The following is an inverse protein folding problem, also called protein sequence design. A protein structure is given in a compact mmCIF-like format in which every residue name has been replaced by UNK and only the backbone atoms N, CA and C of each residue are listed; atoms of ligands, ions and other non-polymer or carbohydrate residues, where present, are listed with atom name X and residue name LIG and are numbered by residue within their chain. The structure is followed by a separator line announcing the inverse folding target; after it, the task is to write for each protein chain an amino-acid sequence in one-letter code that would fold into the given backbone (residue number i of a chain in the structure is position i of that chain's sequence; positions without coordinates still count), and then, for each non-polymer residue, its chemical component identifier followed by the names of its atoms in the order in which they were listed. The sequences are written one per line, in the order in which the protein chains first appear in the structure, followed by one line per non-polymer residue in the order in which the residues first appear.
data_IF_003489680361
#
_entry.id   IF_003489680361
#
_cell.length_a   1.000
_cell.length_b   1.000
_cell.length_c   1.000
_cell.angle_alpha   90.00
_cell.angle_beta   90.00
_cell.angle_gamma   90.00
#
_symmetry.space_group_name_H-M   'P 1'
#
loop_
_entity.id
_entity.type
_entity.pdbx_description
1 polymer ?
#
# COMPACT_ATOMS: atom_id res chain seq x y z
N UNK A 1 -17.62 -3.77 -3.02
CA UNK A 1 -18.56 -4.88 -3.09
C UNK A 1 -18.07 -5.50 -4.83
N UNK A 2 -18.46 -6.75 -4.61
CA UNK A 2 -18.46 -7.76 -5.67
C UNK A 2 -19.10 -6.53 -7.30
N UNK A 3 -19.68 -6.25 -7.02
CA UNK A 3 -20.35 -5.44 -8.30
C UNK A 3 -19.83 -3.92 -8.39
N UNK A 4 -18.57 -3.55 -8.19
CA UNK A 4 -17.62 -2.20 -8.28
C UNK A 4 -18.29 -0.88 -7.58
N UNK A 5 -18.87 -1.37 -6.69
CA UNK A 5 -19.23 -0.32 -5.74
C UNK A 5 -18.47 -0.08 -4.90
N UNK A 6 -18.39 0.88 -4.27
CA UNK A 6 -17.30 1.59 -3.22
C UNK A 6 -18.58 1.53 -1.89
N UNK A 7 -17.72 2.02 -0.39
CA UNK A 7 -18.57 2.21 0.52
C UNK A 7 -19.01 3.91 0.70
N UNK A 8 -17.98 4.28 -0.32
CA UNK A 8 -18.65 5.63 -0.54
C UNK A 8 -19.52 6.16 -1.33
N UNK A 9 -20.70 6.58 -1.56
CA UNK A 9 -22.18 6.75 -2.61
C UNK A 9 -21.08 7.46 -3.62
N UNK A 10 -21.76 6.85 -5.23
CA UNK A 10 -21.47 7.71 -6.15
C UNK A 10 -19.98 7.26 -6.69
N UNK A 11 -19.08 6.37 -5.73
CA UNK A 11 -17.80 6.29 -6.23
C UNK A 11 -17.91 4.88 -6.33
N UNK A 12 -16.84 4.46 -7.71
CA UNK A 12 -17.25 2.76 -7.93
C UNK A 12 -15.52 2.73 -8.37
N UNK A 13 -15.34 1.33 -8.27
CA UNK A 13 -13.85 0.60 -8.54
C UNK A 13 -13.86 -0.52 -9.20
N UNK A 14 -13.08 -0.63 -10.45
CA UNK A 14 -12.29 -1.73 -11.36
C UNK A 14 -11.33 -1.96 -11.52
N UNK A 15 -10.55 -3.57 -11.81
CA UNK A 15 -9.54 -3.30 -12.53
C UNK A 15 -8.53 -3.81 -11.07
N UNK A 16 -6.98 -3.46 -11.36
CA UNK A 16 -6.21 -3.30 -10.18
C UNK A 16 -6.34 -3.04 -8.98
N UNK A 17 -7.23 -1.75 -8.64
CA UNK A 17 -7.34 -0.73 -7.77
C UNK A 17 -8.36 -1.92 -6.69
N UNK A 18 -9.09 -3.07 -7.34
CA UNK A 18 -9.75 -4.13 -6.72
C UNK A 18 -9.08 -5.51 -6.61
N UNK A 19 -7.56 -5.35 -6.69
CA UNK A 19 -6.88 -6.70 -6.85
C UNK A 19 -6.30 -6.92 -8.11
N UNK A 20 -4.48 -7.24 -8.33
CA UNK A 20 -4.12 -7.40 -9.29
C UNK A 20 -4.49 -8.34 -9.85
N UNK A 21 -4.86 -8.02 -10.87
CA UNK A 21 -5.80 -9.41 -11.49
C UNK A 21 -4.48 -9.44 -13.61
N UNK A 22 -5.21 -9.94 -14.52
CA UNK A 22 -5.16 -9.87 -15.64
C UNK A 22 -6.08 -8.81 -16.49
N UNK A 23 -5.05 -7.95 -17.55
CA UNK A 23 -6.04 -7.15 -17.88
C UNK A 23 -8.00 -7.86 -18.34
N UNK A 24 -7.79 -9.07 -19.27
CA UNK A 24 -8.81 -9.25 -19.12
C UNK A 24 -10.03 -9.33 -18.14
N UNK A 25 -9.72 -9.85 -16.98
CA UNK A 25 -10.44 -9.59 -15.51
C UNK A 25 -10.90 -8.62 -15.55
N UNK A 26 -9.62 -7.17 -15.34
CA UNK A 26 -9.68 -5.46 -15.17
C UNK A 26 -11.13 -5.21 -16.35
N UNK A 27 -11.09 -6.03 -17.15
CA UNK A 27 -12.19 -5.39 -18.67
C UNK A 27 -13.66 -5.76 -17.79
N UNK A 28 -13.53 -7.39 -17.64
CA UNK A 28 -15.07 -7.53 -16.86
C UNK A 28 -15.33 -6.80 -15.98
N UNK A 29 -14.67 -6.53 -14.97
CA UNK A 29 -14.78 -5.49 -13.84
C UNK A 29 -15.54 -3.73 -14.04
N UNK A 30 -14.44 -3.46 -15.19
CA UNK A 30 -14.76 -2.22 -15.72
C UNK A 30 -16.00 -2.48 -16.27
N UNK A 31 -17.00 -3.36 -16.98
CA UNK A 31 -18.23 -3.41 -17.39
C UNK A 31 -19.60 -3.72 -16.44
N UNK A 32 -18.67 -4.27 -15.10
CA UNK A 32 -19.64 -4.74 -14.14
C UNK A 32 -19.78 -3.57 -13.29
N UNK A 33 -18.94 -2.47 -13.20
CA UNK A 33 -19.19 -0.83 -12.38
C UNK A 33 -19.66 -0.25 -13.65
N UNK A 34 -19.92 -0.24 -14.88
CA UNK A 34 -20.45 0.15 -15.52
C UNK A 34 -22.31 0.03 -15.87
N UNK A 35 -22.07 -0.94 -15.33
CA UNK A 35 -23.58 -1.77 -15.18
C UNK A 35 -24.28 -0.87 -13.72
N UNK A 36 -23.55 -1.17 -12.68
CA UNK A 36 -23.69 -0.59 -11.77
C UNK A 36 -24.37 0.92 -11.67
N UNK A 37 -23.03 1.59 -12.47
CA UNK A 37 -23.53 2.56 -12.23
C UNK A 37 -24.32 3.47 -13.15
N UNK A 38 -24.68 2.59 -14.34
CA UNK A 38 -26.00 2.64 -15.23
C UNK A 38 -27.62 2.95 -14.26
N UNK A 39 -27.42 1.47 -13.48
CA UNK A 39 -28.48 1.10 -12.25
C UNK A 39 -28.20 2.57 -11.50
N UNK A 40 -27.50 3.24 -10.84
CA UNK A 40 -27.39 4.49 -9.53
C UNK A 40 -28.02 5.66 -10.89
N UNK A 41 -27.78 5.70 -11.87
CA UNK A 41 -28.10 6.71 -12.92
C UNK A 41 -29.46 6.48 -13.26
N UNK A 42 -29.91 5.68 -13.04
CA UNK A 42 -31.47 5.68 -13.41
C UNK A 42 -31.50 5.21 -14.64
N UNK A 43 -30.35 4.86 -15.46
CA UNK A 43 -30.11 4.21 -17.00
C UNK A 43 -31.30 2.85 -17.39
N UNK A 44 -30.99 1.84 -15.98
CA UNK A 44 -31.16 0.35 -16.54
C UNK A 44 -31.83 0.15 -15.50
N UNK A 45 -32.92 -0.79 -14.41
CA UNK A 45 -33.46 -1.14 -13.57
C UNK A 45 -32.65 -2.53 -13.07
N UNK A 46 -32.64 -2.38 -11.67
CA UNK A 46 -32.15 -3.28 -10.69
C UNK A 46 -32.08 -4.45 -10.95
N UNK A 47 -32.72 -5.22 -11.74
CA UNK A 47 -33.04 -6.65 -12.29
C UNK A 47 -32.32 -6.57 -13.98
N UNK A 48 -32.28 -5.67 -14.55
CA UNK A 48 -31.49 -5.61 -15.53
C UNK A 48 -30.10 -5.27 -15.42
N UNK A 49 -29.62 -4.10 -14.44
CA UNK A 49 -28.19 -4.29 -13.72
C UNK A 49 -27.71 -6.33 -13.30
N UNK A 50 -28.72 -6.36 -12.63
CA UNK A 50 -28.38 -8.23 -11.85
C UNK A 50 -28.09 -8.81 -13.04
N UNK A 51 -29.10 -9.08 -13.64
CA UNK A 51 -28.63 -9.86 -14.94
C UNK A 51 -26.99 -9.85 -15.64
N UNK A 52 -26.94 -8.53 -15.56
CA UNK A 52 -25.43 -8.24 -16.24
C UNK A 52 -24.73 -8.36 -15.84
N UNK A 53 -24.48 -8.54 -14.16
CA UNK A 53 -23.20 -8.42 -13.47
C UNK A 53 -23.61 -10.16 -13.21
N UNK A 54 -24.43 -10.92 -13.41
CA UNK A 54 -24.12 -12.18 -13.46
C UNK A 54 -23.56 -12.64 -14.50
N UNK A 55 -23.95 -12.65 -15.85
CA UNK A 55 -23.52 -12.69 -16.76
C UNK A 55 -21.79 -12.44 -16.87
N UNK A 56 -21.65 -11.21 -16.18
CA UNK A 56 -20.05 -11.00 -16.02
C UNK A 56 -19.00 -11.86 -15.16
N UNK A 57 -20.07 -12.03 -14.15
CA UNK A 57 -19.40 -12.86 -12.89
C UNK A 57 -19.03 -14.21 -13.56
N UNK A 58 -19.99 -14.79 -14.44
CA UNK A 58 -19.44 -16.32 -14.73
C UNK A 58 -18.25 -16.37 -16.18
N UNK A 59 -18.09 -14.97 -16.70
CA UNK A 59 -17.07 -14.88 -17.45
C UNK A 59 -15.73 -14.83 -16.79
N UNK A 60 -16.10 -13.82 -15.37
CA UNK A 60 -15.22 -13.75 -14.64
C UNK A 60 -14.27 -14.88 -14.01
N UNK A 61 -15.36 -15.94 -13.43
CA UNK A 61 -15.58 -17.24 -12.56
C UNK A 61 -14.41 -18.35 -13.67
N UNK A 62 -14.57 -18.24 -15.22
CA UNK A 62 -13.90 -19.00 -15.96
C UNK A 62 -12.69 -18.50 -16.09
N UNK A 63 -12.44 -17.57 -16.23
CA UNK A 63 -10.73 -16.77 -16.28
C UNK A 63 -10.42 -16.65 -14.93
N UNK A 64 -10.90 -16.90 -14.02
CA UNK A 64 -10.07 -17.48 -12.78
C UNK A 64 -9.79 -18.81 -12.39
N UNK A 65 -10.18 -19.66 -13.23
CA UNK A 65 -10.21 -21.16 -13.21
C UNK A 65 -9.10 -21.42 -13.95
N UNK A 66 -7.98 -22.14 -13.34
CA UNK A 66 -6.98 -22.74 -13.75
C UNK A 66 -5.24 -22.48 -12.60
N UNK A 67 -4.62 -23.00 -13.08
CA UNK A 67 -3.01 -23.23 -12.33
C UNK A 67 -2.84 -21.73 -11.67
N UNK A 68 -3.00 -20.43 -12.61
CA UNK A 68 -2.46 -19.59 -12.25
C UNK A 68 -3.73 -18.59 -11.84
N UNK A 69 -5.07 -18.93 -11.46
CA UNK A 69 -5.99 -18.76 -10.80
C UNK A 69 -5.41 -18.10 -9.51
N UNK A 70 -6.11 -16.45 -9.46
CA UNK A 70 -5.69 -16.20 -7.79
C UNK A 70 -6.94 -16.51 -6.42
N UNK A 71 -6.00 -17.38 -6.18
CA UNK A 71 -7.23 -18.22 -4.95
C UNK A 71 -8.50 -17.14 -4.25
N UNK A 72 -7.70 -16.11 -4.38
CA UNK A 72 -8.49 -15.04 -2.77
C UNK A 72 -8.94 -14.30 -3.52
N UNK A 73 -8.78 -13.90 -4.54
CA UNK A 73 -9.37 -12.33 -5.05
C UNK A 73 -10.50 -12.22 -4.72
N UNK A 74 -10.53 -10.57 -4.88
CA UNK A 74 -11.94 -9.77 -4.16
C UNK A 74 -12.74 -10.83 -2.65
N UNK A 75 -12.19 -11.55 -2.01
CA UNK A 75 -12.22 -11.65 -0.69
C UNK A 75 -11.08 -10.81 -0.21
N UNK A 76 -11.57 -10.56 0.94
CA UNK A 76 -11.60 -9.77 2.47
C UNK A 76 -10.18 -10.91 3.01
N UNK A 77 -8.94 -11.43 2.83
CA UNK A 77 -8.43 -12.22 3.28
C UNK A 77 -8.17 -11.73 5.01
N UNK A 78 -9.00 -12.37 5.92
CA UNK A 78 -9.06 -12.20 7.29
C UNK A 78 -7.83 -12.45 8.40
N UNK A 79 -7.33 -13.91 7.35
CA UNK A 79 -6.38 -13.86 7.80
C UNK A 79 -5.05 -14.51 6.71
N UNK A 80 -3.71 -13.64 6.51
CA UNK A 80 -2.83 -13.64 6.21
C UNK A 80 -2.43 -15.47 6.43
N UNK A 81 -1.54 -16.01 5.17
CA UNK A 81 -0.88 -17.68 5.60
C UNK A 81 0.16 -17.40 6.96
N UNK A 82 0.43 -16.19 7.35
CA UNK A 82 1.38 -15.76 8.79
C UNK A 82 0.49 -15.32 9.58
N UNK A 83 -0.87 -15.34 9.81
CA UNK A 83 -2.11 -15.08 10.54
C UNK A 83 -2.15 -14.08 11.04
N UNK A 84 -1.42 -13.13 10.20
CA UNK A 84 -2.09 -11.16 10.17
C UNK A 84 -3.73 -11.26 9.73
N UNK A 85 -3.93 -10.39 10.23
CA UNK A 85 -5.76 -10.15 10.03
C UNK A 85 -5.41 -9.00 9.58
N UNK A 86 -6.41 -8.61 8.34
CA UNK A 86 -6.61 -7.13 7.69
C UNK A 86 -7.06 -6.21 8.95
N UNK A 87 -6.12 -5.37 8.93
CA UNK A 87 -6.69 -4.11 9.86
C UNK A 87 -7.93 -3.62 9.25
N UNK A 88 -9.29 -3.51 10.30
CA UNK A 88 -9.96 -3.31 10.40
C UNK A 88 -10.39 -1.61 10.32
N UNK A 89 -9.40 -0.76 10.74
CA UNK A 89 -9.29 0.87 10.36
C UNK A 89 -8.89 0.88 9.04
N UNK A 90 -7.68 0.01 8.43
CA UNK A 90 -7.73 0.24 6.56
C UNK A 90 -9.11 -0.39 6.63
N UNK A 91 -9.60 -0.86 6.40
CA UNK A 91 -10.69 -1.33 5.41
C UNK A 91 -12.19 -0.09 5.69
N UNK A 92 -12.53 0.46 6.76
CA UNK A 92 -13.11 1.83 7.13
C UNK A 92 -12.90 2.85 6.56
N UNK A 93 -11.80 3.42 7.26
CA UNK A 93 -11.19 5.03 6.95
C UNK A 93 -10.20 4.67 5.57
N UNK A 94 -9.40 3.93 5.54
CA UNK A 94 -8.41 3.71 4.69
C UNK A 94 -6.92 3.70 5.13
N UNK A 95 -7.11 4.28 6.39
CA UNK A 95 -5.65 3.99 6.49
C UNK A 95 -5.31 3.13 8.14
N UNK A 96 -4.49 2.70 8.15
CA UNK A 96 -4.00 1.61 9.53
C UNK A 96 -4.32 2.79 10.65
N UNK A 97 -5.03 2.35 11.88
CA UNK A 97 -4.70 3.07 13.10
C UNK A 97 -3.27 2.77 13.91
N UNK A 98 -3.23 3.69 14.53
CA UNK A 98 -1.94 3.72 15.21
C UNK A 98 -1.68 2.62 16.09
N UNK A 99 -2.97 2.32 16.69
CA UNK A 99 -3.21 0.74 17.66
C UNK A 99 -2.99 -0.30 16.84
N UNK A 100 -3.09 -0.50 15.47
CA UNK A 100 -3.28 -1.68 14.57
C UNK A 100 -1.73 -1.54 13.84
N UNK A 101 -1.06 -0.38 13.57
CA UNK A 101 0.31 -0.68 12.76
C UNK A 101 1.54 -1.31 13.42
N UNK A 102 1.22 -1.47 14.81
CA UNK A 102 2.73 -2.27 15.62
C UNK A 102 2.48 -3.86 14.92
N UNK A 103 1.12 -4.39 14.71
CA UNK A 103 1.06 -5.36 14.58
C UNK A 103 1.57 -6.19 13.16
N UNK A 104 2.16 -5.03 12.16
CA UNK A 104 3.02 -5.22 11.15
C UNK A 104 4.29 -5.85 11.28
N UNK A 105 5.31 -6.78 10.76
CA UNK A 105 6.23 -7.25 10.93
C UNK A 105 7.41 -6.37 10.70
N UNK A 106 7.31 -5.40 9.56
CA UNK A 106 7.93 -4.01 9.18
C UNK A 106 8.12 -2.89 9.55
N UNK A 107 7.28 -3.12 10.63
CA UNK A 107 7.06 -2.10 11.69
C UNK A 107 7.52 -2.21 13.12
N UNK A 108 8.96 -2.01 13.08
CA UNK A 108 10.23 -2.13 14.30
C UNK A 108 10.16 -0.81 15.04
N UNK A 109 10.46 -0.79 16.36
CA UNK A 109 11.33 0.44 17.03
C UNK A 109 12.67 -0.18 17.28
N UNK A 110 13.65 0.56 16.85
CA UNK A 110 14.92 -0.01 16.55
C UNK A 110 16.17 1.45 17.35
N UNK A 111 17.06 1.33 18.01
CA UNK A 111 18.37 2.01 18.32
C UNK A 111 18.89 2.99 16.71
N UNK A 112 18.68 4.19 17.02
CA UNK A 112 19.87 4.53 15.52
C UNK A 112 18.89 4.71 14.23
N UNK A 113 19.02 4.48 13.00
CA UNK A 113 18.38 4.95 11.85
C UNK A 113 17.76 3.31 11.56
N UNK A 114 16.60 3.27 11.17
CA UNK A 114 16.26 1.95 10.95
C UNK A 114 15.20 2.29 9.50
N UNK A 115 14.83 0.81 8.93
CA UNK A 115 13.57 1.53 8.34
C UNK A 115 12.64 1.21 9.25
N UNK A 116 11.21 1.57 9.14
CA UNK A 116 10.12 1.26 9.45
C UNK A 116 8.90 1.07 7.78
N UNK A 117 8.25 -0.50 7.58
CA UNK A 117 8.09 -0.70 6.64
C UNK A 117 5.80 -0.70 7.04
N UNK A 118 5.36 0.28 6.54
CA UNK A 118 3.82 -0.36 6.48
C UNK A 118 3.32 -0.61 5.22
N UNK A 119 3.86 -1.54 5.22
CA UNK A 119 3.64 -2.54 3.71
C UNK A 119 2.25 -3.39 4.26
N UNK A 120 0.81 -3.20 4.23
CA UNK A 120 -0.21 -4.17 5.01
C UNK A 120 -1.19 -4.62 3.65
N UNK A 121 -0.38 -5.02 2.63
CA UNK A 121 -0.84 -5.60 1.72
C UNK A 121 -0.20 -6.92 1.35
N UNK A 122 -0.10 -8.18 0.92
CA UNK A 122 0.29 -9.94 0.90
C UNK A 122 0.47 -9.72 -0.66
N UNK A 123 0.92 -8.97 -1.27
CA UNK A 123 1.08 -8.66 -2.87
C UNK A 123 2.48 -9.25 -3.55
N UNK A 124 2.86 -10.24 -4.78
CA UNK A 124 3.96 -10.53 -4.99
C UNK A 124 5.02 -9.08 -5.45
N UNK A 125 5.55 -9.02 -4.30
CA UNK A 125 6.62 -8.31 -4.18
C UNK A 125 7.54 -7.76 -3.45
N UNK A 126 8.93 -7.97 -4.05
CA UNK A 126 10.56 -7.84 -2.97
C UNK A 126 11.74 -6.79 -3.60
N UNK A 127 11.28 -5.66 -4.27
CA UNK A 127 12.04 -4.64 -4.68
C UNK A 127 12.94 -3.46 -3.30
N UNK A 128 12.31 -3.63 -2.22
CA UNK A 128 12.83 -3.60 -1.12
C UNK A 128 13.94 -4.20 -0.31
N UNK A 129 13.74 -5.51 -0.39
CA UNK A 129 14.66 -7.19 -0.12
C UNK A 129 16.04 -6.77 -1.04
N UNK A 130 15.70 -6.39 -2.40
CA UNK A 130 16.87 -6.95 -3.27
C UNK A 130 17.44 -5.27 -3.64
N UNK A 131 16.83 -4.06 -2.67
CA UNK A 131 17.57 -3.07 -3.24
C UNK A 131 18.73 -2.93 -1.36
N UNK A 132 18.08 -3.87 -0.40
CA UNK A 132 18.96 -3.28 0.67
C UNK A 132 20.62 -3.51 0.79
N UNK A 133 21.65 -2.99 0.35
CA UNK A 133 22.75 -3.73 0.50
C UNK A 133 23.08 -4.33 1.50
N UNK A 134 22.60 -4.28 2.69
CA UNK A 134 22.89 -4.53 4.03
C UNK A 134 22.59 -5.47 4.36
N UNK A 135 21.34 -6.33 3.70
CA UNK A 135 20.39 -7.63 3.84
C UNK A 135 19.45 -6.79 5.08
N UNK A 136 18.79 -5.54 5.29
CA UNK A 136 18.34 -5.47 6.74
C UNK A 136 16.55 -5.44 6.71
N UNK A 137 16.44 -5.71 5.16
CA UNK A 137 14.72 -5.94 4.82
C UNK A 137 14.66 -7.80 4.19
N UNK A 138 14.03 -8.40 4.62
CA UNK A 138 13.71 -10.06 4.27
C UNK A 138 12.49 -9.87 3.75
N UNK A 139 11.88 -10.66 2.62
CA UNK A 139 10.68 -11.09 2.61
C UNK A 139 10.63 -12.69 2.71
N UNK A 140 9.66 -13.11 3.78
CA UNK A 140 9.11 -14.05 4.06
C UNK A 140 9.37 -15.45 3.12
N UNK A 141 9.00 -16.82 3.08
CA UNK A 141 9.19 -18.09 2.52
C UNK A 141 8.64 -17.53 0.84
N UNK A 142 7.19 -16.82 1.08
CA UNK A 142 6.66 -16.35 -0.48
C UNK A 142 6.78 -15.28 -0.70
N UNK A 143 7.05 -14.64 -1.43
CA UNK A 143 6.85 -13.73 -2.24
C UNK A 143 5.64 -12.46 -2.10
N UNK A 144 4.56 -13.04 -1.47
CA UNK A 144 3.42 -12.82 -0.94
C UNK A 144 3.50 -12.18 0.52
N UNK A 145 4.83 -12.71 1.09
CA UNK A 145 5.18 -12.89 2.39
C UNK A 145 5.60 -10.94 2.74
N UNK A 146 4.79 -10.51 3.82
CA UNK A 146 4.80 -8.85 4.15
C UNK A 146 6.81 -9.11 4.79
N UNK A 147 7.17 -7.49 4.50
CA UNK A 147 8.54 -7.81 4.50
C UNK A 147 8.59 -7.68 6.27
N UNK A 148 9.98 -8.42 6.55
CA UNK A 148 10.19 -8.16 8.17
C UNK A 148 11.80 -7.53 8.12
N UNK A 149 11.65 -6.57 9.02
CA UNK A 149 12.87 -5.55 9.45
C UNK A 149 14.31 -6.80 10.12
N UNK A 150 15.42 -6.95 9.72
CA UNK A 150 16.05 -8.00 10.29
C UNK A 150 16.51 -6.95 11.75
N UNK A 151 16.86 -7.99 12.69
CA UNK A 151 17.53 -7.45 13.92
C UNK A 151 18.80 -7.66 13.98
N UNK A 152 19.85 -8.30 13.42
CA UNK A 152 21.17 -8.49 12.99
C UNK A 152 21.69 -7.91 12.08
N UNK A 153 21.32 -7.40 11.43
CA UNK A 153 21.85 -6.35 10.08
C UNK A 153 21.33 -4.85 10.32
N UNK A 154 22.31 -4.00 10.62
CA UNK A 154 22.31 -2.29 11.42
C UNK A 154 22.01 -1.94 9.71
N UNK A 155 21.08 -1.21 9.83
CA UNK A 155 20.72 -0.03 8.88
C UNK A 155 21.89 1.06 8.95
N UNK A 156 22.46 1.64 7.22
CA UNK A 156 23.16 2.63 6.80
C UNK A 156 22.46 3.87 6.74
N UNK A 157 21.13 3.85 6.44
CA UNK A 157 20.43 4.65 5.86
C UNK A 157 20.59 5.50 4.51
N UNK A 158 20.84 4.54 3.97
CA UNK A 158 21.25 4.85 2.27
C UNK A 158 20.03 5.26 1.45
N UNK A 159 19.07 5.08 2.12
CA UNK A 159 17.80 5.46 1.05
C UNK A 159 17.15 4.29 -0.03
N UNK A 160 17.90 3.55 -0.32
CA UNK A 160 17.76 2.62 -1.22
C UNK A 160 16.14 1.38 -1.59
N UNK A 161 16.32 1.35 0.08
CA UNK A 161 14.43 0.41 0.16
C UNK A 161 13.53 1.65 0.11
N UNK A 162 13.28 2.62 0.35
CA UNK A 162 12.86 3.75 0.20
C UNK A 162 12.49 4.51 -0.97
N UNK A 163 13.47 4.67 -2.12
CA UNK A 163 13.22 5.04 -3.24
C UNK A 163 12.89 3.50 -4.20
N UNK A 164 13.10 2.56 -4.19
CA UNK A 164 12.91 1.35 -4.60
C UNK A 164 11.68 0.44 -4.12
N UNK A 165 10.56 1.09 -3.27
CA UNK A 165 9.14 1.02 -3.18
C UNK A 165 8.17 1.42 -3.75
N UNK A 166 7.47 1.05 -4.59
CA UNK A 166 6.42 1.20 -5.55
C UNK A 166 4.74 1.72 -4.88
N UNK A 167 5.16 0.78 -3.91
CA UNK A 167 3.81 0.91 -2.78
C UNK A 167 4.10 2.95 -2.01
N UNK A 168 5.34 3.08 -1.83
CA UNK A 168 5.89 4.52 -1.20
C UNK A 168 5.74 4.18 0.46
N UNK A 169 5.50 2.48 1.09
CA UNK A 169 5.52 2.70 2.56
C UNK A 169 6.82 2.31 3.34
N UNK A 170 7.83 2.37 2.67
CA UNK A 170 9.22 2.76 3.42
C UNK A 170 9.77 3.76 3.89
N UNK A 171 9.79 4.05 5.16
CA UNK A 171 10.56 5.13 5.72
C UNK A 171 11.74 4.92 6.80
N UNK A 172 12.61 5.79 6.60
CA UNK A 172 13.53 5.43 7.29
C UNK A 172 13.34 6.43 8.82
N UNK A 173 13.43 5.60 10.09
CA UNK A 173 13.26 6.54 11.18
C UNK A 173 14.35 6.95 12.07
N UNK A 174 15.01 7.53 12.44
CA UNK A 174 15.57 7.86 13.67
C UNK A 174 15.29 8.57 14.93
N UNK A 175 14.90 7.73 15.55
CA UNK A 175 14.68 8.59 16.93
C UNK A 175 15.47 9.32 17.56
N UNK A 176 15.40 10.51 18.31
CA UNK A 176 16.07 11.21 19.18
C UNK A 176 17.51 11.77 18.92
N UNK A 177 17.17 12.06 17.73
CA UNK A 177 18.57 12.72 16.93
C UNK A 177 19.01 14.03 17.52
N UNK A 178 18.21 14.68 18.38
CA UNK A 178 18.56 15.79 19.42
C UNK A 178 17.74 15.79 20.58
N UNK A 179 17.66 16.00 21.77
CA UNK A 179 16.70 15.65 22.99
C UNK A 179 15.31 16.35 22.39
N UNK A 180 14.33 15.32 22.00
CA UNK A 180 12.55 15.80 22.04
C UNK A 180 12.71 16.07 20.06
N UNK A 181 13.82 15.51 19.33
CA UNK A 181 13.15 15.34 17.94
C UNK A 181 13.93 14.34 17.60
N UNK A 182 13.11 13.89 16.46
CA UNK A 182 13.58 12.57 15.90
C UNK A 182 13.19 13.08 14.04
N UNK A 183 13.60 12.14 13.10
CA UNK A 183 14.32 12.59 11.51
C UNK A 183 13.38 11.46 11.14
N UNK A 184 13.04 11.40 9.77
CA UNK A 184 12.14 10.46 9.25
C UNK A 184 12.48 10.66 7.83
N UNK A 185 13.07 10.10 6.82
CA UNK A 185 13.65 9.84 5.92
C UNK A 185 12.36 9.27 4.90
N UNK A 186 11.57 10.11 4.09
CA UNK A 186 10.05 9.56 3.17
C UNK A 186 10.54 9.76 1.67
N UNK A 187 9.86 8.96 1.00
CA UNK A 187 9.93 9.17 -0.66
C UNK A 187 9.30 10.81 -0.49
N UNK A 188 9.14 11.03 -1.55
CA UNK A 188 8.57 12.86 -2.35
C UNK A 188 8.51 13.03 -3.53
N UNK A 189 7.30 12.59 -3.99
CA UNK A 189 6.90 12.75 -5.36
C UNK A 189 5.97 13.71 -5.74
N UNK A 190 6.15 14.98 -5.38
CA UNK A 190 5.44 16.35 -5.76
C UNK A 190 6.59 17.26 -5.99
N UNK A 191 6.12 17.99 -6.73
CA UNK A 191 6.72 19.61 -7.19
C UNK A 191 6.03 20.63 -6.71
N UNK A 192 6.67 21.35 -6.04
CA UNK A 192 8.23 21.71 -6.83
C UNK A 192 8.85 20.94 -5.19
N UNK A 193 10.02 20.44 -5.46
CA UNK A 193 10.78 20.06 -4.53
C UNK A 193 11.16 20.91 -2.92
N UNK A 194 11.01 20.55 -1.78
CA UNK A 194 11.07 21.46 -1.22
C UNK A 194 12.71 21.34 -0.42
N UNK A 195 12.96 22.76 0.02
CA UNK A 195 14.36 23.16 0.09
C UNK A 195 14.65 22.84 1.32
N UNK A 196 16.17 22.70 2.20
CA UNK A 196 15.97 22.48 3.38
C UNK A 196 16.20 23.88 4.04
N UNK A 197 15.97 23.79 5.04
CA UNK A 197 15.18 24.86 6.21
C UNK A 197 13.67 25.06 5.92
N UNK A 198 13.21 24.46 4.75
CA UNK A 198 11.35 24.93 4.67
C UNK A 198 10.89 23.95 5.87
N UNK A 199 10.31 25.04 6.62
CA UNK A 199 9.14 24.28 7.74
C UNK A 199 7.86 23.90 6.98
N UNK A 200 7.18 22.70 7.58
CA UNK A 200 5.87 22.01 7.00
C UNK A 200 5.22 21.99 8.29
N UNK A 201 4.36 21.09 8.39
CA UNK A 201 3.43 20.37 8.85
C UNK A 201 3.08 18.77 8.89
N UNK A 202 3.88 18.16 9.85
CA UNK A 202 3.51 16.46 9.52
C UNK A 202 2.73 16.17 9.84
N UNK A 203 1.85 15.25 9.24
CA UNK A 203 0.57 15.02 9.70
C UNK A 203 0.61 13.41 9.71
N UNK A 204 -0.48 12.71 10.20
CA UNK A 204 -0.38 11.73 10.77
C UNK A 204 -1.12 10.65 9.15
N UNK A 205 -1.69 9.40 9.24
CA UNK A 205 -1.97 8.51 9.15
C UNK A 205 -3.29 8.70 8.45
N UNK A 206 -3.99 9.50 9.61
CA UNK A 206 -5.18 10.09 9.47
C UNK A 206 -5.42 11.13 8.80
N UNK A 207 -4.42 11.50 8.02
CA UNK A 207 -4.03 12.92 7.69
C UNK A 207 -4.54 14.38 8.93
N UNK A 208 -4.17 14.28 9.72
CA UNK A 208 -4.47 15.19 11.10
C UNK A 208 -3.25 15.81 11.41
N UNK A 209 -2.76 17.29 11.77
CA UNK A 209 -2.06 17.76 12.14
C UNK A 209 -1.03 16.94 13.34
N UNK A 210 0.60 16.90 13.11
CA UNK A 210 1.02 15.87 14.39
C UNK A 210 1.81 16.96 15.30
N UNK A 211 2.28 17.75 13.93
CA UNK A 211 3.48 18.73 14.79
C UNK A 211 4.33 19.60 13.86
N UNK A 212 4.80 20.61 14.00
CA UNK A 212 5.81 21.84 12.95
C UNK A 212 7.11 20.50 12.33
N UNK A 213 7.30 20.22 11.35
CA UNK A 213 8.71 19.90 10.93
C UNK A 213 9.36 20.84 9.90
N UNK A 214 10.52 20.74 9.98
CA UNK A 214 11.81 21.17 8.87
C UNK A 214 12.36 20.41 8.32
N UNK A 215 12.60 20.45 6.96
CA UNK A 215 13.44 19.99 5.82
C UNK A 215 14.90 20.30 5.97
N UNK A 216 15.66 18.72 6.94
CA UNK A 216 16.81 18.51 6.99
C UNK A 216 17.58 18.05 5.41
N UNK A 217 17.11 17.66 4.65
CA UNK A 217 18.10 17.16 3.49
C UNK A 217 16.83 16.47 2.34
N UNK A 218 17.63 16.90 1.21
CA UNK A 218 16.88 16.50 0.52
C UNK A 218 17.64 15.93 -0.88
N UNK A 219 17.52 14.62 -0.61
CA UNK A 219 18.23 13.65 -1.82
C UNK A 219 17.59 13.26 -2.94
N UNK A 220 17.82 13.46 -3.85
CA UNK A 220 18.15 13.58 -5.95
C UNK A 220 19.07 12.49 -6.50
N UNK A 221 19.73 11.86 -6.03
CA UNK A 221 20.60 10.97 -6.94
C UNK A 221 20.13 10.48 -7.98
N UNK A 222 20.56 9.70 -8.71
CA UNK A 222 20.55 8.96 -10.11
C UNK A 222 20.09 8.17 -9.51
N UNK A 223 20.70 7.05 -8.58
CA UNK A 223 20.33 6.00 -8.11
C UNK A 223 19.34 5.04 -7.35
N UNK A 224 18.28 6.82 -7.08
CA UNK A 224 16.76 6.65 -6.59
C UNK A 224 16.09 6.75 -7.72
N UNK A 225 16.69 6.37 -8.90
CA UNK A 225 15.89 6.24 -10.29
C UNK A 225 14.86 7.46 -10.31
N UNK A 226 14.30 8.63 -10.48
CA UNK A 226 14.26 9.99 -9.92
C UNK A 226 13.29 10.00 -8.73
N UNK A 227 13.33 9.02 -8.01
CA UNK A 227 12.22 9.28 -6.75
C UNK A 227 13.26 10.59 -5.57
N UNK A 228 12.79 10.90 -4.97
CA UNK A 228 13.61 12.30 -3.98
C UNK A 228 12.82 11.55 -2.96
N UNK A 229 14.05 11.63 -2.09
CA UNK A 229 13.78 11.36 -0.49
C UNK A 229 13.99 13.31 0.43
#
# INVERSE_FOLDING_TARGET
QEDGATSVSGIFAAGDVSGIEEASSAMIEGRMSGATISCYLGYITEEEKQARIKELEAQLDTLRQGMFAPKNRGKLVEKTEEGIAVSMSLLENGYVADTEIERYPGVTKQEGIHPVIECTQNIPCNPCQDACPKGCICIGKNITSLPVVSKEHKCIGCGMCVASCSGQAIFLVQENVEPGFGEVTMPYEFLPLPKVGEKGIALGRDGKEVCEAEVTKVRTAPVFDHTNL
#
